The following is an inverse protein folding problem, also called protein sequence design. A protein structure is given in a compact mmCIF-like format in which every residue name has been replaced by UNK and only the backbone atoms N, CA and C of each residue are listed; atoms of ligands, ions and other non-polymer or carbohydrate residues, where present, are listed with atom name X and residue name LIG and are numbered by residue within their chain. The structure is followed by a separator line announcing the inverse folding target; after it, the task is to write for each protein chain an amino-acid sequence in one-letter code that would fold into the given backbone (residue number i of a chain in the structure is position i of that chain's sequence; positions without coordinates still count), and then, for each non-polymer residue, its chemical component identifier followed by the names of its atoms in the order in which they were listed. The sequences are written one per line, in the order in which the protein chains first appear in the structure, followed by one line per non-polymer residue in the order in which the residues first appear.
data_IF_575769093850
#
_entry.id   IF_575769093850
#
_cell.length_a   1.000
_cell.length_b   1.000
_cell.length_c   1.000
_cell.angle_alpha   90.00
_cell.angle_beta   90.00
_cell.angle_gamma   90.00
#
_symmetry.space_group_name_H-M   'P 1'
#
loop_
_entity.id
_entity.type
_entity.pdbx_description
1 polymer ?
#
# COMPACT_ATOMS: atom_id res chain seq x y z
N UNK A 1 21.09 -20.49 0.10
CA UNK A 1 20.47 -19.78 -0.50
C UNK A 1 19.11 -20.49 -1.23
N UNK A 2 18.06 -19.89 -1.08
CA UNK A 2 16.73 -20.70 -1.81
C UNK A 2 16.98 -21.26 -2.93
N UNK A 3 16.68 -22.88 -3.66
CA UNK A 3 16.67 -23.20 -4.38
C UNK A 3 15.93 -22.62 -5.75
N UNK A 4 16.68 -22.29 -6.83
CA UNK A 4 15.89 -22.32 -8.25
C UNK A 4 14.52 -23.12 -8.38
N UNK A 5 13.37 -22.28 -8.52
CA UNK A 5 12.19 -23.00 -8.63
C UNK A 5 11.39 -23.46 -7.37
N UNK A 6 12.35 -23.02 -5.68
CA UNK A 6 11.38 -23.05 -4.66
C UNK A 6 10.24 -22.48 -4.76
N UNK A 7 9.49 -22.22 -4.35
CA UNK A 7 8.17 -21.97 -3.70
C UNK A 7 8.09 -21.18 -2.43
N UNK A 8 8.41 -20.54 -1.75
CA UNK A 8 8.41 -19.24 -0.80
C UNK A 8 6.95 -19.69 0.03
N UNK A 9 6.83 -20.43 1.27
CA UNK A 9 5.51 -19.58 2.02
C UNK A 9 5.49 -18.68 2.91
N UNK A 10 4.38 -18.30 3.17
CA UNK A 10 4.30 -17.43 4.78
C UNK A 10 3.29 -17.93 5.29
N UNK A 11 2.97 -18.20 6.61
CA UNK A 11 2.08 -18.40 7.21
C UNK A 11 0.99 -19.98 6.31
N UNK A 12 1.52 -20.72 5.93
CA UNK A 12 1.23 -21.96 4.91
C UNK A 12 0.41 -21.45 3.55
N UNK A 13 0.48 -19.90 3.33
CA UNK A 13 0.35 -19.74 2.03
C UNK A 13 1.25 -19.00 1.16
N UNK A 14 1.24 -19.41 -0.42
CA UNK A 14 2.51 -19.13 -1.18
C UNK A 14 2.98 -17.70 -1.10
N UNK A 15 4.28 -17.45 -1.51
CA UNK A 15 4.19 -16.08 -1.48
C UNK A 15 4.24 -15.93 -3.62
N UNK A 16 3.86 -14.86 -3.96
CA UNK A 16 3.12 -14.76 -5.48
C UNK A 16 4.87 -14.92 -6.39
N UNK A 17 4.83 -16.08 -7.60
CA UNK A 17 6.02 -16.24 -8.11
C UNK A 17 6.62 -17.26 -7.85
N UNK A 18 7.94 -17.67 -8.54
CA UNK A 18 8.93 -18.47 -8.24
C UNK A 18 10.25 -18.03 -8.52
N UNK A 19 11.16 -18.75 -7.08
CA UNK A 19 12.14 -17.83 -7.41
C UNK A 19 13.10 -18.58 -9.07
N UNK A 20 13.90 -17.29 -9.30
CA UNK A 20 14.50 -17.18 -10.76
C UNK A 20 16.00 -17.91 -10.40
N UNK A 21 16.60 -18.25 -11.47
CA UNK A 21 18.30 -18.55 -11.39
C UNK A 21 18.81 -16.88 -11.42
N UNK A 22 19.87 -16.71 -10.24
CA UNK A 22 20.50 -15.28 -10.16
C UNK A 22 20.94 -14.39 -11.48
N UNK A 23 21.05 -15.14 -12.62
CA UNK A 23 21.18 -13.90 -13.59
C UNK A 23 20.32 -13.97 -14.07
N UNK A 24 18.82 -13.89 -13.54
CA UNK A 24 17.50 -13.48 -14.03
C UNK A 24 17.10 -12.34 -13.09
N UNK A 25 17.54 -12.16 -12.06
CA UNK A 25 17.33 -11.33 -11.03
C UNK A 25 17.12 -10.04 -11.43
N UNK A 26 16.53 -9.24 -10.98
CA UNK A 26 16.18 -7.99 -10.83
C UNK A 26 17.21 -6.78 -9.95
N UNK A 27 16.81 -5.57 -10.38
CA UNK A 27 17.31 -4.49 -9.52
C UNK A 27 16.43 -3.84 -9.14
N UNK A 28 15.65 -4.01 -8.15
CA UNK A 28 14.39 -3.19 -7.98
C UNK A 28 14.24 -2.28 -6.66
N UNK A 29 15.18 -1.97 -6.13
CA UNK A 29 15.38 -0.72 -5.19
C UNK A 29 15.55 0.44 -5.43
N UNK A 30 15.21 1.55 -5.20
CA UNK A 30 15.41 2.94 -5.46
C UNK A 30 16.35 3.34 -4.10
N UNK A 31 17.34 3.64 -4.22
CA UNK A 31 18.20 3.91 -2.56
C UNK A 31 18.19 5.25 -2.72
N UNK A 32 18.04 6.01 -3.31
CA UNK A 32 18.28 7.78 -3.46
C UNK A 32 16.94 8.20 -4.27
N UNK A 33 16.25 9.31 -3.08
CA UNK A 33 15.27 9.92 -4.08
C UNK A 33 15.86 10.70 -4.58
N UNK A 34 15.39 11.70 -5.96
CA UNK A 34 15.76 13.26 -5.84
C UNK A 34 15.62 13.60 -4.96
N UNK A 35 16.72 14.76 -5.26
CA UNK A 35 16.76 16.32 -4.04
C UNK A 35 15.08 16.72 -3.38
N UNK A 36 14.54 17.29 -4.64
CA UNK A 36 13.59 17.98 -5.44
C UNK A 36 12.58 17.62 -5.84
N UNK A 37 11.40 17.88 -6.09
CA UNK A 37 10.15 17.32 -6.71
C UNK A 37 9.83 16.00 -6.66
N UNK A 38 8.76 16.14 -7.60
CA UNK A 38 8.27 15.04 -7.98
C UNK A 38 9.19 13.90 -9.32
N UNK A 39 9.20 12.72 -8.69
CA UNK A 39 9.62 11.23 -9.48
C UNK A 39 9.10 11.36 -11.21
N UNK A 40 9.86 11.30 -11.85
CA UNK A 40 9.66 11.07 -13.46
C UNK A 40 9.74 9.56 -13.92
N UNK A 41 8.18 8.77 -13.58
CA UNK A 41 7.98 7.68 -14.02
C UNK A 41 8.31 6.88 -15.26
N UNK A 42 8.57 7.79 -16.34
CA UNK A 42 9.21 7.13 -17.75
C UNK A 42 10.37 7.49 -17.35
N UNK A 43 11.61 8.19 -16.79
CA UNK A 43 12.82 7.99 -16.74
C UNK A 43 13.06 6.48 -15.85
N UNK A 44 12.45 6.52 -14.82
CA UNK A 44 12.83 5.48 -13.32
C UNK A 44 12.80 4.34 -14.04
N UNK A 45 11.39 4.01 -15.02
CA UNK A 45 11.22 2.60 -15.71
C UNK A 45 11.62 2.22 -16.76
N UNK A 46 12.14 3.16 -17.66
CA UNK A 46 12.87 3.47 -18.93
C UNK A 46 11.56 3.22 -19.79
N UNK A 47 10.66 3.28 -19.81
CA UNK A 47 9.05 2.95 -20.67
C UNK A 47 8.00 3.56 -19.77
N UNK A 48 6.97 4.43 -20.93
CA UNK A 48 6.08 4.82 -20.53
C UNK A 48 4.86 3.32 -20.49
N UNK A 49 4.63 3.10 -19.22
CA UNK A 49 3.36 2.94 -18.46
C UNK A 49 2.41 3.20 -17.64
N UNK A 50 1.08 2.46 -17.33
CA UNK A 50 0.03 2.84 -16.34
C UNK A 50 0.76 2.59 -14.97
N UNK A 51 0.77 3.51 -13.75
CA UNK A 51 1.48 3.30 -12.69
C UNK A 51 0.54 2.93 -11.54
N UNK A 52 1.02 1.94 -10.79
CA UNK A 52 0.44 1.41 -9.79
C UNK A 52 1.61 1.59 -8.58
N UNK A 53 0.70 2.30 -7.30
CA UNK A 53 1.35 3.29 -6.05
C UNK A 53 0.87 2.36 -4.94
N UNK A 54 1.47 1.34 -4.18
CA UNK A 54 1.39 0.67 -2.73
C UNK A 54 2.09 1.54 -1.75
N UNK A 55 1.47 2.13 -1.04
CA UNK A 55 1.61 2.92 0.42
C UNK A 55 1.68 1.63 1.42
N UNK A 56 2.63 1.52 2.40
CA UNK A 56 3.02 0.28 3.21
C UNK A 56 3.04 -0.60 2.77
N UNK A 57 3.72 -0.99 1.94
CA UNK A 57 3.93 -2.09 1.50
C UNK A 57 4.26 -3.61 1.89
N UNK A 58 4.61 -3.42 2.97
CA UNK A 58 5.15 -4.34 4.31
C UNK A 58 6.04 -5.03 3.04
N UNK A 59 5.90 -6.71 3.25
CA UNK A 59 7.07 -7.19 3.02
C UNK A 59 6.68 -7.59 1.40
N UNK A 60 6.07 -6.89 0.51
CA UNK A 60 5.67 -6.51 -0.73
C UNK A 60 4.98 -7.96 -1.22
N UNK A 61 3.61 -8.18 -0.38
CA UNK A 61 3.32 -9.44 -1.23
C UNK A 61 2.22 -8.60 -2.48
N UNK A 62 1.75 -8.21 -2.02
CA UNK A 62 0.81 -7.45 -3.20
C UNK A 62 1.64 -6.45 -4.13
N UNK A 63 2.91 -6.07 -4.29
CA UNK A 63 3.40 -6.16 -5.40
C UNK A 63 4.01 -6.83 -5.80
N UNK A 64 4.41 -8.00 -5.42
CA UNK A 64 4.37 -9.53 -6.19
C UNK A 64 3.63 -9.59 -6.65
N UNK A 65 2.25 -9.93 -6.48
CA UNK A 65 1.54 -10.22 -6.52
C UNK A 65 1.23 -9.60 -7.64
N UNK A 66 0.72 -8.53 -8.01
CA UNK A 66 0.40 -7.72 -8.98
C UNK A 66 0.91 -7.53 -10.00
N UNK A 67 2.62 -7.24 -10.01
CA UNK A 67 3.44 -7.15 -10.92
C UNK A 67 4.02 -8.38 -11.59
N UNK A 68 3.66 -9.49 -11.13
CA UNK A 68 3.77 -11.14 -12.04
C UNK A 68 2.61 -10.73 -12.64
N UNK A 69 1.34 -10.37 -12.18
CA UNK A 69 -0.02 -10.77 -13.22
C UNK A 69 -0.10 -9.65 -14.12
N UNK A 70 0.36 -8.46 -13.64
CA UNK A 70 0.21 -6.80 -14.85
C UNK A 70 2.00 -6.49 -15.64
N UNK A 71 2.77 -7.31 -15.83
CA UNK A 71 4.16 -6.85 -16.29
C UNK A 71 3.98 -6.11 -17.61
N UNK A 72 2.73 -5.13 -17.92
CA UNK A 72 2.66 -4.15 -18.91
C UNK A 72 2.42 -2.98 -17.67
N UNK A 73 2.58 -3.27 -16.62
CA UNK A 73 1.91 -2.01 -15.12
C UNK A 73 2.95 -1.76 -14.92
N UNK A 74 3.45 -0.67 -14.14
CA UNK A 74 4.60 -0.55 -13.26
C UNK A 74 4.19 -0.05 -12.03
N UNK A 75 4.76 -0.74 -10.87
CA UNK A 75 5.25 -0.76 -9.51
C UNK A 75 5.95 -0.03 -8.70
N UNK A 76 5.08 0.61 -7.87
CA UNK A 76 5.89 1.60 -7.17
C UNK A 76 5.33 1.27 -5.53
N UNK A 77 6.35 1.03 -4.83
CA UNK A 77 6.07 0.30 -3.26
C UNK A 77 6.96 0.95 -2.47
N UNK A 78 6.29 1.50 -1.52
CA UNK A 78 6.56 2.42 -0.32
C UNK A 78 6.55 1.75 0.74
N UNK A 79 7.69 1.84 1.92
CA UNK A 79 7.38 1.56 3.29
C UNK A 79 8.23 2.35 3.68
N UNK A 80 8.19 2.79 5.16
CA UNK A 80 8.50 3.35 6.03
C UNK A 80 9.71 2.67 6.81
N UNK A 81 9.94 1.04 7.04
CA UNK A 81 10.85 0.32 7.87
C UNK A 81 11.71 -0.37 6.73
N UNK A 82 13.11 0.22 6.77
CA UNK A 82 14.17 -0.38 6.21
C UNK A 82 14.54 -2.28 6.09
N UNK A 83 13.99 -2.56 7.21
CA UNK A 83 13.43 -4.32 7.01
C UNK A 83 12.64 -4.67 6.46
N UNK A 84 11.53 -4.54 6.34
CA UNK A 84 10.43 -5.29 5.46
C UNK A 84 10.51 -4.66 3.61
N UNK A 85 10.90 -3.58 3.08
CA UNK A 85 11.87 -3.40 2.05
C UNK A 85 12.58 -3.76 1.84
N UNK A 86 14.15 -4.56 2.37
CA UNK A 86 14.98 -5.15 2.46
C UNK A 86 14.33 -7.06 2.04
N UNK A 87 13.52 -6.91 2.71
CA UNK A 87 12.74 -8.13 2.58
C UNK A 87 11.68 -7.94 1.07
N UNK A 88 10.94 -7.15 0.84
CA UNK A 88 10.20 -6.81 -0.64
C UNK A 88 11.16 -6.92 -1.51
N UNK A 89 12.36 -6.10 -1.30
CA UNK A 89 13.48 -5.85 -2.26
C UNK A 89 13.46 -7.01 -3.34
N UNK A 90 14.34 -8.30 -2.11
CA UNK A 90 15.23 -9.34 -2.09
C UNK A 90 13.83 -9.98 -2.88
N UNK A 91 12.51 -10.33 -2.92
CA UNK A 91 11.59 -11.16 -3.31
C UNK A 91 11.33 -10.87 -4.76
N UNK A 92 11.18 -9.21 -4.77
CA UNK A 92 11.03 -8.69 -6.21
C UNK A 92 12.41 -8.98 -6.94
N UNK A 93 13.44 -8.84 -6.32
CA UNK A 93 14.79 -9.06 -7.45
C UNK A 93 14.72 -10.79 -7.67
N UNK A 94 14.44 -11.76 -6.85
CA UNK A 94 14.29 -12.55 -7.15
C UNK A 94 13.57 -12.96 -8.42
N UNK A 95 12.40 -12.70 -8.05
CA UNK A 95 11.31 -13.18 -9.46
C UNK A 95 11.23 -12.10 -10.60
N UNK A 96 12.54 -11.36 -10.70
CA UNK A 96 12.89 -10.78 -12.03
C UNK A 96 12.34 -9.56 -12.35
N UNK A 97 11.06 -8.90 -11.32
CA UNK A 97 10.27 -7.97 -11.40
C UNK A 97 10.49 -6.53 -12.04
N UNK A 98 11.54 -6.34 -13.36
CA UNK A 98 11.71 -5.21 -14.18
C UNK A 98 11.13 -3.90 -13.58
N UNK A 99 9.35 -4.23 -13.66
CA UNK A 99 8.31 -3.46 -13.44
C UNK A 99 7.90 -3.06 -12.25
N UNK A 100 8.98 -3.13 -11.37
CA UNK A 100 8.88 -2.72 -9.46
C UNK A 100 9.72 -1.90 -9.65
N UNK A 101 9.44 -1.23 -8.41
CA UNK A 101 10.73 -0.25 -7.62
C UNK A 101 9.91 -0.36 -6.02
N UNK A 102 10.84 -0.47 -5.27
CA UNK A 102 10.95 -0.86 -3.95
C UNK A 102 11.93 0.73 -3.37
N UNK A 103 10.92 1.52 -2.13
CA UNK A 103 11.54 2.94 -1.70
C UNK A 103 11.15 2.91 0.00
N UNK A 104 12.12 3.10 0.74
CA UNK A 104 12.25 3.48 2.30
C UNK A 104 12.06 4.59 2.04
N UNK A 105 10.43 4.94 2.43
CA UNK A 105 10.03 6.52 2.82
C UNK A 105 8.83 6.42 3.60
N UNK A 106 8.56 7.41 4.19
CA UNK A 106 7.17 7.86 5.21
C UNK A 106 6.22 7.88 4.38
N UNK A 107 5.19 7.52 3.76
CA UNK A 107 3.99 7.11 2.74
C UNK A 107 3.08 8.56 2.59
N UNK A 108 3.15 9.40 3.29
CA UNK A 108 2.66 11.15 3.73
C UNK A 108 3.48 11.67 3.21
N UNK A 109 4.44 11.29 3.45
CA UNK A 109 5.50 12.24 2.83
C UNK A 109 5.91 12.12 1.19
N UNK A 110 5.85 11.18 0.99
CA UNK A 110 6.01 10.25 -0.57
C UNK A 110 5.18 10.78 -1.46
N UNK A 111 3.72 10.93 -0.82
CA UNK A 111 2.96 11.27 -1.84
C UNK A 111 2.77 12.55 -1.87
N UNK A 112 3.05 13.99 -1.04
CA UNK A 112 2.83 14.77 -1.36
C UNK A 112 4.00 15.52 -1.87
N UNK A 113 5.70 14.88 -1.82
CA UNK A 113 6.37 15.40 -2.45
C UNK A 113 7.03 14.70 -3.42
N UNK A 114 6.72 13.37 -3.43
CA UNK A 114 7.47 12.75 -4.96
C UNK A 114 6.65 12.42 -5.96
N UNK A 115 5.36 12.83 -5.12
CA UNK A 115 4.10 12.12 -6.45
C UNK A 115 3.51 13.07 -7.11
N UNK A 116 3.89 13.18 -8.78
CA UNK A 116 3.21 14.41 -9.31
C UNK A 116 1.65 14.62 -9.48
N UNK A 117 0.94 15.51 -10.28
CA UNK A 117 -0.58 15.52 -10.13
C UNK A 117 -0.92 14.70 -11.25
N UNK A 118 -1.49 14.06 -11.04
CA UNK A 118 -2.24 13.07 -12.22
C UNK A 118 -1.11 12.04 -12.67
N UNK A 119 0.02 11.71 -11.94
CA UNK A 119 0.54 10.99 -12.79
C UNK A 119 0.80 9.28 -12.38
N UNK A 120 -0.18 8.98 -11.24
CA UNK A 120 -0.72 7.34 -11.07
C UNK A 120 -1.89 6.99 -11.62
N UNK A 121 -1.89 5.89 -11.68
CA UNK A 121 -3.44 4.79 -12.02
C UNK A 121 -4.10 4.57 -11.07
N UNK A 122 -3.29 3.92 -10.06
CA UNK A 122 -3.85 3.19 -9.13
C UNK A 122 -2.80 3.65 -7.66
N UNK A 123 -3.65 3.49 -6.57
CA UNK A 123 -3.13 3.91 -5.23
C UNK A 123 -3.70 3.16 -4.41
N UNK A 124 -2.90 1.93 -3.88
CA UNK A 124 -3.20 0.64 -3.04
C UNK A 124 -2.72 0.57 -1.41
N UNK A 125 -3.51 0.87 -0.74
CA UNK A 125 -3.46 1.32 0.86
C UNK A 125 -4.03 0.20 1.78
N UNK A 126 -2.70 -1.25 2.14
CA UNK A 126 -3.82 -2.19 2.85
C UNK A 126 -3.32 -2.11 4.51
N UNK A 127 -4.37 -2.39 5.71
CA UNK A 127 -3.93 -2.24 6.62
C UNK A 127 -3.30 -0.96 7.09
N UNK A 128 -3.15 0.39 6.84
CA UNK A 128 -2.85 1.13 7.70
C UNK A 128 -2.51 1.22 9.05
N UNK A 129 -2.03 1.28 9.66
CA UNK A 129 -1.21 1.14 11.40
C UNK A 129 -2.13 1.99 11.78
N UNK A 130 -2.87 1.52 12.79
CA UNK A 130 -4.12 1.99 13.27
C UNK A 130 -4.02 3.11 14.72
N UNK A 131 -2.81 2.42 15.66
CA UNK A 131 -2.24 3.35 16.83
C UNK A 131 -3.40 3.00 17.67
N UNK A 132 -3.37 2.31 18.56
CA UNK A 132 -4.20 1.54 19.60
C UNK A 132 -4.35 2.97 20.66
N UNK A 133 -2.66 3.71 20.76
CA UNK A 133 -2.40 4.59 21.88
C UNK A 133 -2.98 6.05 21.57
N UNK A 134 -3.93 6.44 21.80
CA UNK A 134 -4.62 7.85 21.59
C UNK A 134 -3.59 9.01 21.58
N UNK A 135 -2.20 8.88 22.39
CA UNK A 135 -1.17 9.49 22.07
C UNK A 135 -0.19 9.59 20.70
N UNK A 136 -0.82 8.66 19.75
CA UNK A 136 -0.30 8.37 19.00
C UNK A 136 -1.24 8.12 17.40
N UNK A 137 -2.71 8.92 18.18
CA UNK A 137 -3.26 8.80 16.62
C UNK A 137 -2.92 9.75 15.84
N UNK A 138 -2.24 11.07 15.97
CA UNK A 138 -1.74 11.59 15.26
C UNK A 138 -0.45 11.30 14.05
N UNK A 139 -0.57 9.88 14.46
CA UNK A 139 0.95 9.42 13.24
C UNK A 139 -0.25 8.44 12.21
N UNK A 140 -1.48 8.37 12.33
CA UNK A 140 -2.76 7.25 11.40
C UNK A 140 -2.35 8.20 10.08
N UNK A 141 -1.77 7.16 8.88
CA UNK A 141 -1.72 7.98 7.82
C UNK A 141 -3.05 8.23 7.31
N UNK A 142 -4.60 7.48 7.35
CA UNK A 142 -5.96 8.45 6.73
C UNK A 142 -6.11 9.28 7.08
N UNK A 143 -5.54 10.68 7.11
CA UNK A 143 -5.71 11.80 7.51
C UNK A 143 -6.90 13.00 6.21
N UNK A 144 -7.80 13.60 6.16
CA UNK A 144 -8.31 14.52 5.19
C UNK A 144 -7.24 14.68 4.13
N UNK A 145 -5.98 15.46 4.58
CA UNK A 145 -4.95 15.87 4.28
C UNK A 145 -3.96 15.05 3.34
N UNK A 146 -3.69 13.65 3.68
CA UNK A 146 -3.40 12.28 2.76
C UNK A 146 -4.32 12.18 2.05
N UNK A 147 -5.70 12.19 2.41
CA UNK A 147 -6.46 11.59 0.98
C UNK A 147 -6.64 12.67 -0.26
N UNK A 148 -5.91 14.16 0.29
CA UNK A 148 -6.35 15.21 -0.63
C UNK A 148 -4.92 15.10 -1.46
N UNK A 149 -4.14 14.63 -0.81
CA UNK A 149 -2.81 14.57 -1.93
C UNK A 149 -2.96 13.08 -2.52
N UNK A 150 -3.27 12.05 -2.26
CA UNK A 150 -3.58 11.05 -3.06
C UNK A 150 -4.78 11.36 -4.19
N UNK A 151 -6.12 11.97 -3.64
CA UNK A 151 -6.68 12.66 -4.92
C UNK A 151 -5.80 13.13 -6.18
N UNK A 152 -4.80 14.15 -5.82
CA UNK A 152 -4.04 15.22 -6.49
C UNK A 152 -3.34 14.45 -7.48
N UNK A 153 -2.51 13.18 -7.17
CA UNK A 153 -1.77 12.18 -7.25
C UNK A 153 -2.49 11.23 -8.15
N UNK A 154 -3.76 10.66 -8.20
CA UNK A 154 -4.66 9.82 -9.27
C UNK A 154 -4.14 10.50 -10.44
N UNK A 155 -4.42 10.34 -11.53
CA UNK A 155 -4.96 10.18 -12.72
C UNK A 155 -6.46 10.60 -12.99
N UNK A 156 -7.52 11.55 -13.57
CA UNK A 156 -8.77 11.40 -13.82
C UNK A 156 -8.92 10.22 -13.98
N UNK A 157 -10.30 9.73 -13.04
CA UNK A 157 -10.88 8.06 -13.10
C UNK A 157 -9.75 7.00 -12.38
N UNK A 158 -8.75 7.46 -11.58
CA UNK A 158 -7.72 6.68 -11.09
C UNK A 158 -8.33 6.16 -10.11
N UNK A 159 -7.67 4.90 -9.52
CA UNK A 159 -8.12 3.68 -8.35
C UNK A 159 -7.45 4.00 -7.07
N UNK A 160 -8.22 3.80 -6.33
CA UNK A 160 -7.66 4.23 -4.90
C UNK A 160 -8.48 3.20 -4.10
N UNK A 161 -8.05 1.96 -3.29
CA UNK A 161 -8.01 0.66 -3.10
C UNK A 161 -7.75 1.29 -1.44
N UNK A 162 -8.38 0.65 -0.56
CA UNK A 162 -7.87 0.40 1.06
C UNK A 162 -8.90 -0.84 1.38
N UNK A 163 -7.77 -1.49 2.37
CA UNK A 163 -8.23 -2.27 3.53
C UNK A 163 -7.82 -2.12 4.90
N UNK A 164 -8.92 -2.45 5.77
CA UNK A 164 -8.62 -2.72 7.18
C UNK A 164 -9.00 -3.75 7.80
N UNK A 165 -8.38 -4.36 8.99
CA UNK A 165 -8.94 -5.17 9.78
C UNK A 165 -9.49 -4.47 11.34
N UNK A 166 -9.59 -3.49 11.22
CA UNK A 166 -10.00 -2.50 12.40
C UNK A 166 -11.69 -2.13 11.74
N UNK A 167 -12.42 -2.35 12.93
CA UNK A 167 -13.56 -1.88 12.04
C UNK A 167 -13.66 -0.02 12.97
N UNK A 168 -13.09 0.73 13.63
CA UNK A 168 -13.55 1.48 14.48
C UNK A 168 -12.93 2.73 12.65
N UNK A 169 -11.27 2.19 12.55
CA UNK A 169 -10.67 2.77 11.27
C UNK A 169 -11.66 2.32 9.86
N UNK A 170 -12.13 1.95 9.82
CA UNK A 170 -12.89 1.74 8.72
C UNK A 170 -14.38 2.45 8.71
N UNK A 171 -14.73 2.68 10.12
CA UNK A 171 -15.77 3.55 10.39
C UNK A 171 -15.82 4.95 10.03
N UNK A 172 -14.63 5.48 10.36
CA UNK A 172 -13.92 6.68 9.96
C UNK A 172 -13.71 6.71 8.42
N UNK A 173 -13.33 5.73 8.12
CA UNK A 173 -12.52 5.57 6.16
C UNK A 173 -13.48 5.79 5.58
N UNK A 174 -14.78 5.02 5.86
CA UNK A 174 -16.31 5.02 5.26
C UNK A 174 -16.54 6.76 5.27
N UNK A 175 -16.55 7.26 6.32
CA UNK A 175 -16.79 8.56 6.34
C UNK A 175 -16.38 9.71 5.66
N UNK A 176 -14.67 9.23 5.82
CA UNK A 176 -14.09 10.59 5.07
C UNK A 176 -14.02 10.51 3.66
N UNK A 177 -13.17 8.95 2.78
CA UNK A 177 -12.98 8.96 1.51
C UNK A 177 -13.85 9.25 0.83
N UNK A 178 -15.23 8.98 0.52
CA UNK A 178 -16.64 9.65 -0.10
C UNK A 178 -16.41 10.74 -0.40
N UNK A 179 -15.94 11.84 0.33
CA UNK A 179 -15.64 13.36 -0.42
C UNK A 179 -14.80 13.26 -1.12
N UNK A 180 -13.86 12.74 -1.72
CA UNK A 180 -12.83 12.86 -2.54
C UNK A 180 -12.48 11.64 -3.97
N UNK A 181 -13.67 10.60 -3.52
CA UNK A 181 -13.25 9.49 -4.33
C UNK A 181 -14.99 8.91 -4.03
N UNK A 182 -15.53 8.38 -5.67
CA UNK A 182 -16.59 7.42 -6.02
C UNK A 182 -15.95 6.08 -5.11
N UNK A 183 -16.63 6.35 -3.93
CA UNK A 183 -16.35 5.00 -2.77
C UNK A 183 -17.75 4.11 -2.99
N UNK A 184 -17.27 2.70 -2.99
CA UNK A 184 -18.01 1.28 -2.71
C UNK A 184 -17.15 0.53 -1.90
N UNK A 185 -17.85 0.32 -1.12
CA UNK A 185 -17.00 -1.01 0.06
C UNK A 185 -16.91 -2.26 -0.96
N UNK A 186 -16.61 -3.14 -0.47
CA UNK A 186 -15.95 -4.70 -0.90
C UNK A 186 -16.20 -5.93 -0.33
N UNK A 187 -17.27 -6.44 -0.38
CA UNK A 187 -17.67 -7.08 1.12
C UNK A 187 -16.82 -8.60 0.89
N UNK A 188 -16.55 -8.89 -0.16
CA UNK A 188 -15.94 -10.18 -0.69
C UNK A 188 -14.37 -10.33 -0.87
N UNK A 189 -13.54 -11.26 -0.30
CA UNK A 189 -12.08 -11.35 -1.00
C UNK A 189 -11.99 -10.34 -1.92
N UNK A 190 -10.62 -9.93 -2.07
CA UNK A 190 -10.72 -9.75 -3.94
C UNK A 190 -10.22 -11.03 -4.88
N UNK A 191 -10.96 -11.07 -5.51
CA UNK A 191 -10.89 -12.30 -7.03
C UNK A 191 -9.28 -12.48 -7.40
N UNK A 192 -8.79 -11.64 -7.56
CA UNK A 192 -6.62 -12.09 -7.75
C UNK A 192 -5.73 -12.42 -6.76
N UNK A 193 -6.46 -12.68 -5.04
CA UNK A 193 -5.85 -12.91 -4.48
C UNK A 193 -6.57 -13.43 -3.12
N UNK A 194 -7.22 -14.84 -3.50
CA UNK A 194 -8.24 -15.34 -2.49
C UNK A 194 -7.47 -15.70 -1.25
N UNK A 195 -6.54 -15.95 -0.93
CA UNK A 195 -5.17 -15.91 -0.22
C UNK A 195 -5.29 -14.77 0.79
N UNK A 196 -5.69 -13.75 0.39
CA UNK A 196 -4.96 -12.41 0.88
C UNK A 196 -3.69 -11.41 -0.04
N UNK A 197 -4.47 -10.44 -0.18
CA UNK A 197 -3.00 -9.09 -1.05
C UNK A 197 -2.20 -9.13 -0.19
N UNK A 198 -2.45 -8.76 1.64
CA UNK A 198 -1.40 -8.49 2.16
C UNK A 198 -1.48 -9.79 3.18
N UNK A 199 0.29 -9.90 3.72
CA UNK A 199 0.59 -10.71 5.09
C UNK A 199 -0.74 -10.56 6.29
N UNK A 200 -0.64 -9.13 6.70
CA UNK A 200 -1.86 -8.97 7.65
C UNK A 200 -3.27 -9.58 7.27
N UNK A 201 -3.67 -9.50 5.88
CA UNK A 201 -4.81 -10.43 5.71
C UNK A 201 -5.12 -11.64 6.01
N UNK A 202 -4.09 -12.27 5.62
CA UNK A 202 -3.62 -13.80 5.74
C UNK A 202 -4.03 -13.44 7.44
N UNK A 203 -3.23 -12.94 8.18
CA UNK A 203 -2.72 -13.29 9.89
C UNK A 203 -4.55 -13.18 10.44
N UNK A 204 -4.84 -11.70 10.15
CA UNK A 204 -6.22 -11.78 10.30
C UNK A 204 -7.44 -12.71 10.17
N UNK A 205 -7.46 -13.25 8.84
CA UNK A 205 -8.32 -13.99 8.34
C UNK A 205 -7.95 -15.54 9.13
N UNK A 206 -7.12 -15.67 9.45
CA UNK A 206 -6.66 -16.94 9.83
C UNK A 206 -7.10 -16.88 11.79
N UNK A 207 -7.15 -16.09 11.64
CA UNK A 207 -7.95 -15.84 13.05
C UNK A 207 -9.41 -15.04 13.18
N UNK A 208 -10.19 -15.66 12.41
CA UNK A 208 -11.65 -15.37 11.61
C UNK A 208 -12.31 -13.66 12.16
N UNK A 209 -10.77 -12.67 12.33
CA UNK A 209 -10.89 -11.33 12.41
C UNK A 209 -11.96 -11.29 10.41
N UNK A 210 -12.60 -9.97 10.63
CA UNK A 210 -13.58 -9.47 9.69
C UNK A 210 -12.29 -8.86 8.81
N UNK A 211 -12.08 -9.01 7.51
CA UNK A 211 -11.25 -7.39 6.63
C UNK A 211 -12.46 -6.76 5.91
N UNK A 212 -12.21 -5.38 6.16
CA UNK A 212 -12.82 -4.17 5.39
C UNK A 212 -12.41 -4.13 4.16
N UNK A 213 -12.86 -3.90 3.00
CA UNK A 213 -12.30 -3.35 2.17
C UNK A 213 -13.00 -2.19 1.08
N UNK A 214 -12.46 -1.84 0.34
CA UNK A 214 -13.44 -0.52 -0.28
C UNK A 214 -12.46 -0.13 -1.40
N UNK A 215 -12.85 0.22 -2.49
CA UNK A 215 -12.27 0.88 -3.59
C UNK A 215 -12.94 2.06 -4.26
N UNK A 216 -12.79 2.96 -4.79
CA UNK A 216 -13.25 4.06 -5.02
C UNK A 216 -12.19 4.87 -6.10
N UNK A 217 -13.04 5.49 -7.74
CA UNK A 217 -12.36 6.26 -8.68
C UNK A 217 -12.36 7.63 -7.64
N UNK A 218 -11.22 8.13 -8.28
CA UNK A 218 -10.48 9.56 -8.85
C UNK A 218 -12.36 10.80 -8.69
N UNK A 219 -12.84 11.39 -8.09
CA UNK A 219 -14.34 12.16 -8.27
C UNK A 219 -13.39 13.83 -9.25
N UNK A 220 -14.05 13.68 -10.22
CA UNK A 220 -13.00 14.48 -11.34
C UNK A 220 -13.63 16.22 -11.19
N UNK A 221 -15.12 15.67 -10.21
CA UNK A 221 -15.81 17.08 -9.77
C UNK A 221 -15.36 17.70 -8.51
N UNK A 222 -14.07 17.11 -7.88
CA UNK A 222 -13.54 17.55 -6.76
C UNK A 222 -12.13 18.23 -7.01
N UNK A 223 -12.19 19.63 -7.23
CA UNK A 223 -11.03 20.46 -7.61
C UNK A 223 -9.76 20.36 -6.92
N UNK A 224 -8.73 20.46 -6.76
CA UNK A 224 -7.63 20.45 -5.59
C UNK A 224 -7.93 21.43 -5.03
N UNK A 225 -8.19 22.83 -5.22
CA UNK A 225 -8.85 23.57 -4.25
C UNK A 225 -10.10 23.15 -3.20
N UNK A 226 -10.72 22.74 -4.07
CA UNK A 226 -11.98 21.92 -2.93
C UNK A 226 -11.27 20.73 -1.94
N UNK A 227 -10.29 19.85 -2.57
CA UNK A 227 -9.64 18.94 -2.20
C UNK A 227 -9.05 19.20 -0.67
N UNK A 228 -8.72 20.20 -0.84
CA UNK A 228 -7.83 20.64 0.32
C UNK A 228 -8.24 21.82 1.22
N UNK A 229 -9.49 22.36 0.78
CA UNK A 229 -10.56 22.57 1.41
C UNK A 229 -11.31 21.98 2.18
N UNK A 230 -11.73 21.09 1.79
CA UNK A 230 -12.65 20.20 2.73
C UNK A 230 -11.33 19.02 3.64
N UNK A 231 -10.32 19.34 3.19
CA UNK A 231 -8.86 18.63 4.29
C UNK A 231 -9.06 19.33 5.62
N UNK A 232 -9.40 20.80 5.36
CA UNK A 232 -9.23 21.68 6.52
C UNK A 232 -10.72 21.22 7.56
N UNK A 233 -11.85 20.81 7.04
CA UNK A 233 -12.79 20.74 7.79
C UNK A 233 -13.38 19.41 8.07
N UNK A 234 -12.74 18.67 7.60
CA UNK A 234 -12.87 17.10 7.55
C UNK A 234 -11.76 17.11 9.12
N UNK A 235 -12.68 15.67 9.80
CA UNK A 235 -12.26 15.55 11.10
C UNK A 235 -10.82 14.63 10.86
N UNK A 236 -10.15 14.71 12.14
CA UNK A 236 -9.07 13.73 11.86
C UNK A 236 -9.22 12.72 12.58
N UNK A 237 -8.65 11.29 12.21
CA UNK A 237 -8.77 9.45 12.44
C UNK A 237 -8.79 9.57 14.33
N UNK A 238 -9.53 10.20 14.97
CA UNK A 238 -9.47 10.62 16.61
C UNK A 238 -10.15 9.39 17.33
N UNK A 239 -10.61 8.20 16.60
CA UNK A 239 -11.39 7.26 16.69
C UNK A 239 -10.49 6.04 18.15
N UNK A 240 -11.12 5.06 19.29
CA UNK A 240 -10.87 4.70 19.89
C UNK A 240 -10.36 3.38 20.05
N UNK A 241 -9.34 2.55 19.80
CA UNK A 241 -9.77 1.35 19.17
C UNK A 241 -9.42 0.05 20.07
N UNK A 242 -10.34 -0.48 20.24
CA UNK A 242 -9.92 -1.38 21.25
C UNK A 242 -10.70 -3.21 20.84
N UNK A 243 -9.97 -4.12 20.58
CA UNK A 243 -10.54 -5.36 20.57
C UNK A 243 -9.43 -6.50 20.38
N UNK A 244 -10.24 -7.42 19.83
CA UNK A 244 -9.24 -8.57 18.92
C UNK A 244 -7.98 -8.67 18.07
N UNK A 245 -7.99 -7.12 17.05
CA UNK A 245 -7.66 -6.85 16.28
C UNK A 245 -6.05 -6.43 16.87
N UNK A 246 -6.56 -5.70 17.96
CA UNK A 246 -4.91 -5.11 18.71
C UNK A 246 -3.98 -6.05 19.38
N UNK A 247 -4.77 -7.35 19.51
CA UNK A 247 -3.85 -8.26 19.87
C UNK A 247 -2.76 -9.15 18.94
N UNK A 248 -3.23 -8.78 17.70
CA UNK A 248 -2.42 -9.10 16.19
C UNK A 248 -1.48 -8.21 16.57
N UNK A 249 -1.94 -6.40 15.95
CA UNK A 249 -1.09 -5.61 16.22
C UNK A 249 0.38 -5.83 17.08
N UNK A 250 -0.35 -6.25 18.46
CA UNK A 250 0.90 -6.61 19.77
C UNK A 250 1.36 -7.43 19.20
N UNK A 251 1.07 -8.52 18.88
CA UNK A 251 2.21 -9.70 18.42
C UNK A 251 2.69 -9.63 17.18
N UNK A 252 2.45 -8.77 16.32
CA UNK A 252 3.53 -8.48 15.17
C UNK A 252 4.51 -7.79 15.49
N UNK A 253 4.19 -6.30 16.32
CA UNK A 253 5.59 -5.69 17.14
C UNK A 253 6.35 -6.38 18.01
N UNK A 254 5.62 -7.44 18.61
CA UNK A 254 6.86 -8.21 18.95
C UNK A 254 7.26 -9.38 18.55
N UNK A 255 7.44 -9.49 17.16
CA UNK A 255 8.01 -10.96 16.17
C UNK A 255 8.73 -9.82 15.13
N UNK A 256 8.22 -8.60 15.20
CA UNK A 256 9.20 -7.38 14.07
C UNK A 256 10.07 -6.94 14.63
N UNK A 257 10.53 -7.22 15.91
CA UNK A 257 11.78 -7.39 16.16
C UNK A 257 12.72 -8.46 16.40
N UNK A 258 12.23 -9.38 15.90
CA UNK A 258 13.01 -10.67 16.42
C UNK A 258 13.53 -11.01 15.00
N UNK A 259 13.48 -11.10 13.51
CA UNK A 259 13.74 -11.51 12.40
C UNK A 259 15.11 -10.93 12.06
#
# INVERSE_FOLDING_TARGET
MPDPGEIETEFGVPIPGRILPEAQWAKTAIKRLPPEGPMDWEAVFGRKAPVVLELGCGNGRYTLLSALARPGVDHVAVDVLPVVIRYATRRANQRGLGNARLIVKDAQTFVAAYVAESSVDEVHLYHPQPYHDPRQAHLRLVTPRFLADVHRALKPGGLFVIQTDNPDYWAYITGVVPVFFDFREHPAPWPDAPEGRSRREILARGRNLRVFRGEGRRRDDVTRGAALAQAEILPAPTFRSRGPWCELDEWEDRKGGRD
#
